data_IF_054678645625
#
_entry.id   IF_054678645625
#
_cell.length_a   1.000
_cell.length_b   1.000
_cell.length_c   1.000
_cell.angle_alpha   90.00
_cell.angle_beta   90.00
_cell.angle_gamma   90.00
#
_symmetry.space_group_name_H-M   'P 1'
#
loop_
_entity.id
_entity.type
_entity.pdbx_description
1 polymer ?
#
# COMPACT_ATOMS: atom_id res chain seq x y z
N UNK A 1 9.20 -26.87 -8.73
CA UNK A 1 7.95 -26.07 -8.52
C UNK A 1 7.98 -25.01 -7.56
N UNK A 2 9.14 -24.65 -6.30
CA UNK A 2 8.87 -23.38 -5.78
C UNK A 2 9.13 -22.40 -6.45
N UNK A 3 9.75 -22.29 -7.42
CA UNK A 3 9.63 -21.18 -8.45
C UNK A 3 8.57 -20.82 -9.28
N UNK A 4 7.92 -22.38 -9.83
CA UNK A 4 6.10 -21.96 -10.33
C UNK A 4 5.64 -20.91 -9.38
N UNK A 5 5.55 -21.98 -7.94
CA UNK A 5 4.48 -21.59 -6.81
C UNK A 5 4.73 -19.61 -6.62
N UNK A 6 5.97 -19.69 -6.60
CA UNK A 6 6.39 -18.34 -6.49
C UNK A 6 5.93 -17.34 -7.32
N UNK A 7 6.09 -17.46 -8.73
CA UNK A 7 5.33 -16.70 -9.73
C UNK A 7 3.82 -16.90 -9.64
N UNK A 8 2.85 -17.72 -9.59
CA UNK A 8 1.66 -17.58 -9.05
C UNK A 8 1.19 -16.46 -7.81
N UNK A 9 1.99 -16.34 -7.04
CA UNK A 9 1.88 -15.65 -5.79
C UNK A 9 2.40 -13.77 -5.86
N UNK A 10 3.50 -14.13 -7.13
CA UNK A 10 3.16 -12.22 -8.08
C UNK A 10 2.09 -12.38 -8.89
N UNK A 11 1.28 -13.12 -9.46
CA UNK A 11 0.74 -12.73 -10.31
C UNK A 11 -0.75 -12.11 -9.57
N UNK A 12 -0.94 -12.88 -8.55
CA UNK A 12 -1.68 -12.96 -7.21
C UNK A 12 -1.45 -11.63 -6.32
N UNK A 13 -0.29 -10.91 -6.33
CA UNK A 13 0.35 -9.46 -5.78
C UNK A 13 -0.38 -8.55 -6.91
N UNK A 14 -0.32 -8.70 -8.61
CA UNK A 14 -0.87 -8.35 -9.45
C UNK A 14 -2.30 -7.94 -9.13
N UNK A 15 -2.81 -8.72 -8.92
CA UNK A 15 -4.62 -9.09 -8.60
C UNK A 15 -4.60 -8.32 -7.25
N UNK A 16 -3.77 -8.20 -6.84
CA UNK A 16 -4.15 -7.26 -5.33
C UNK A 16 -4.01 -5.40 -5.26
N UNK A 17 -3.01 -5.40 -6.23
CA UNK A 17 -2.62 -4.05 -6.67
C UNK A 17 -3.42 -3.07 -7.74
N UNK A 18 -4.44 -3.98 -9.07
CA UNK A 18 -5.73 -3.87 -9.50
C UNK A 18 -6.62 -2.61 -8.96
N UNK A 19 -7.31 -3.46 -8.10
CA UNK A 19 -8.39 -2.91 -7.07
C UNK A 19 -8.16 -1.89 -6.52
N UNK A 20 -6.66 -1.39 -5.65
CA UNK A 20 -6.36 -0.79 -4.82
C UNK A 20 -6.16 1.14 -5.65
N UNK A 21 -6.13 0.84 -6.57
CA UNK A 21 -5.88 2.15 -7.43
C UNK A 21 -6.90 1.97 -8.62
N UNK A 22 -8.07 1.63 -8.58
CA UNK A 22 -9.03 1.51 -9.22
C UNK A 22 -10.18 2.45 -8.57
N UNK A 23 -9.76 2.92 -7.50
CA UNK A 23 -11.37 3.90 -6.52
C UNK A 23 -10.29 5.30 -6.90
N UNK A 24 -9.51 5.66 -6.98
CA UNK A 24 -8.91 6.61 -7.10
C UNK A 24 -9.19 7.12 -8.84
N UNK A 25 -8.89 5.60 -9.72
CA UNK A 25 -8.44 6.44 -11.13
C UNK A 25 -10.20 6.06 -11.77
N UNK A 26 -11.01 5.75 -10.95
CA UNK A 26 -12.54 5.62 -11.78
C UNK A 26 -13.66 6.45 -10.95
N UNK A 27 -13.54 7.19 -9.64
CA UNK A 27 -13.84 7.70 -9.05
C UNK A 27 -14.76 9.07 -9.89
N UNK A 28 -13.85 9.65 -10.14
CA UNK A 28 -14.28 11.12 -10.93
C UNK A 28 -15.36 11.20 -12.09
N UNK A 29 -15.36 9.86 -12.69
CA UNK A 29 -16.15 9.41 -13.96
C UNK A 29 -17.06 8.60 -13.30
N UNK A 30 -17.36 8.53 -11.76
CA UNK A 30 -18.31 7.21 -11.30
C UNK A 30 -18.81 8.87 -10.76
N UNK A 31 -18.40 9.76 -9.93
CA UNK A 31 -19.14 10.93 -9.44
C UNK A 31 -20.20 11.64 -10.80
N UNK A 32 -19.66 11.76 -11.59
CA UNK A 32 -19.88 12.36 -12.83
C UNK A 32 -21.01 11.75 -13.16
N UNK A 33 -20.47 10.51 -13.84
CA UNK A 33 -22.14 9.63 -14.12
C UNK A 33 -23.32 9.33 -12.95
N UNK A 34 -22.80 9.21 -11.94
CA UNK A 34 -24.14 8.53 -11.20
C UNK A 34 -24.28 10.18 -10.45
N UNK A 35 -24.05 11.14 -10.42
CA UNK A 35 -24.45 12.37 -9.41
C UNK A 35 -23.92 12.12 -7.97
N UNK A 36 -22.72 11.77 -7.82
CA UNK A 36 -22.17 11.90 -6.85
C UNK A 36 -21.30 12.81 -5.99
N UNK A 37 -21.50 12.82 -4.55
CA UNK A 37 -20.44 13.77 -4.12
C UNK A 37 -18.73 13.40 -4.63
N UNK A 38 -18.30 14.60 -5.15
CA UNK A 38 -16.47 13.93 -5.54
C UNK A 38 -15.65 13.43 -4.09
N UNK A 39 -15.85 13.61 -2.61
CA UNK A 39 -15.45 12.98 -1.84
C UNK A 39 -16.00 11.69 -1.15
N UNK A 40 -16.93 11.47 -1.41
CA UNK A 40 -17.62 9.78 -1.34
C UNK A 40 -16.19 8.81 -1.15
N UNK A 41 -15.54 9.03 -2.46
CA UNK A 41 -14.76 7.76 -2.74
C UNK A 41 -13.65 7.58 -1.59
N UNK A 42 -13.19 8.73 -0.38
CA UNK A 42 -12.62 8.96 1.04
C UNK A 42 -13.50 8.24 1.47
N UNK A 43 -14.88 8.13 2.01
CA UNK A 43 -15.21 7.82 2.62
C UNK A 43 -15.65 5.86 2.52
N UNK A 44 -15.51 5.66 1.29
CA UNK A 44 -15.70 4.26 0.85
C UNK A 44 -14.27 3.74 0.74
N UNK A 45 -13.26 4.51 0.79
CA UNK A 45 -12.10 3.84 0.89
C UNK A 45 -11.87 4.00 2.71
N UNK A 46 -12.88 4.61 3.40
CA UNK A 46 -12.79 4.00 5.01
C UNK A 46 -12.97 2.92 4.79
N UNK A 47 -13.97 2.34 4.76
CA UNK A 47 -14.59 0.89 4.65
C UNK A 47 -13.73 0.07 4.44
N UNK A 48 -12.95 0.00 3.34
CA UNK A 48 -12.34 -0.56 2.66
C UNK A 48 -11.22 -0.55 3.51
N UNK A 49 -10.39 0.21 4.36
CA UNK A 49 -9.26 -0.20 5.45
C UNK A 49 -9.73 -0.46 6.41
N UNK A 50 -10.73 -0.37 6.98
CA UNK A 50 -11.38 -1.03 7.92
C UNK A 50 -11.26 -2.35 8.14
N UNK A 51 -12.40 -2.68 6.95
CA UNK A 51 -12.50 -4.21 6.54
C UNK A 51 -10.96 -5.12 5.89
N UNK A 52 -10.25 -4.10 5.68
CA UNK A 52 -8.84 -4.50 5.59
C UNK A 52 -7.73 -4.83 6.91
N UNK A 53 -8.24 -4.37 7.46
CA UNK A 53 -7.26 -4.61 9.04
C UNK A 53 -8.24 -5.30 9.64
N UNK A 54 -9.30 -5.69 9.91
CA UNK A 54 -9.85 -6.71 10.77
C UNK A 54 -9.79 -7.76 9.90
N UNK A 55 -9.88 -7.76 8.16
CA UNK A 55 -9.49 -9.06 8.20
C UNK A 55 -8.04 -9.33 8.14
N UNK A 56 -6.91 -8.44 7.96
CA UNK A 56 -5.12 -8.88 8.44
C UNK A 56 -5.13 -9.42 9.94
N UNK A 57 -5.88 -8.69 10.45
CA UNK A 57 -5.51 -9.20 12.45
C UNK A 57 -6.27 -10.33 12.40
N UNK A 58 -7.21 -11.27 11.48
CA UNK A 58 -7.86 -12.55 11.61
C UNK A 58 -6.99 -13.95 11.00
N UNK A 59 -6.59 -13.30 10.08
CA UNK A 59 -5.48 -13.66 9.00
C UNK A 59 -4.86 -15.07 9.74
N UNK A 60 -4.34 -14.30 10.59
CA UNK A 60 -3.46 -15.92 11.38
C UNK A 60 -4.54 -16.69 11.90
N UNK A 61 -5.99 -16.61 12.29
CA UNK A 61 -6.66 -17.79 12.69
C UNK A 61 -6.79 -18.40 11.58
N UNK A 62 -7.28 -17.62 10.39
CA UNK A 62 -7.93 -18.25 9.40
C UNK A 62 -6.83 -19.29 8.59
N UNK A 63 -5.66 -18.72 8.57
CA UNK A 63 -4.17 -19.57 7.85
C UNK A 63 -4.23 -20.94 8.84
N UNK A 64 -4.08 -20.59 10.09
CA UNK A 64 -4.28 -21.95 10.67
C UNK A 64 -5.37 -23.00 10.95
N UNK A 65 -6.82 -22.28 10.16
CA UNK A 65 -7.86 -23.35 10.29
C UNK A 65 -8.07 -24.01 9.00
N UNK A 66 -7.61 -22.72 7.66
CA UNK A 66 -7.85 -23.31 6.24
C UNK A 66 -6.78 -23.55 5.64
N UNK A 67 -5.83 -23.04 5.99
CA UNK A 67 -4.20 -23.48 5.51
C UNK A 67 -3.83 -22.11 4.50
N UNK A 68 -2.95 -21.51 4.10
CA UNK A 68 -2.80 -20.24 3.30
C UNK A 68 -3.59 -20.21 1.78
N UNK A 69 -3.09 -21.48 1.14
CA UNK A 69 -3.80 -21.71 -0.11
C UNK A 69 -4.94 -21.45 -0.27
N UNK A 70 -6.28 -21.97 0.84
CA UNK A 70 -7.32 -21.89 0.83
C UNK A 70 -7.89 -20.24 0.78
N UNK A 71 -7.15 -19.58 2.08
CA UNK A 71 -7.47 -18.42 2.31
C UNK A 71 -7.29 -17.65 1.07
N UNK A 72 -6.12 -17.54 0.70
CA UNK A 72 -5.58 -16.78 -0.66
C UNK A 72 -6.96 -17.04 -1.81
N UNK A 73 -7.14 -18.10 -2.07
CA UNK A 73 -7.73 -18.51 -3.33
C UNK A 73 -9.34 -18.26 -2.90
N UNK A 74 -9.95 -18.03 -2.16
CA UNK A 74 -11.35 -17.78 -1.66
C UNK A 74 -11.28 -16.13 -1.50
N UNK A 75 -10.40 -15.29 -0.61
CA UNK A 75 -10.08 -14.25 -1.09
C UNK A 75 -10.11 -13.42 -2.26
N UNK A 76 -9.47 -13.88 -3.05
CA UNK A 76 -9.44 -13.40 -4.73
C UNK A 76 -10.45 -13.59 -5.34
N UNK A 77 -11.36 -14.51 -4.74
CA UNK A 77 -12.84 -15.03 -5.28
C UNK A 77 -13.70 -13.47 -4.93
N UNK A 78 -13.52 -13.60 -3.57
CA UNK A 78 -14.43 -12.53 -2.63
C UNK A 78 -13.92 -10.81 -3.69
N UNK A 79 -12.90 -10.68 -3.39
CA UNK A 79 -12.49 -9.15 -4.29
C UNK A 79 -13.09 -9.35 -6.10
N UNK A 80 -13.05 -10.54 -6.50
CA UNK A 80 -13.46 -10.74 -7.86
C UNK A 80 -15.26 -10.29 -7.62
N UNK A 81 -15.84 -10.81 -6.96
CA UNK A 81 -17.50 -10.69 -6.50
C UNK A 81 -17.46 -9.45 -6.70
N UNK A 82 -16.67 -8.66 -5.02
CA UNK A 82 -17.11 -7.50 -5.13
C UNK A 82 -16.55 -6.08 -6.56
N UNK A 83 -15.78 -6.40 -6.85
CA UNK A 83 -15.53 -5.69 -8.11
C UNK A 83 -16.61 -5.85 -9.36
N UNK A 84 -16.79 -7.08 -9.83
CA UNK A 84 -17.97 -7.60 -10.31
C UNK A 84 -19.18 -6.66 -9.99
N UNK A 85 -19.54 -6.81 -8.80
CA UNK A 85 -21.06 -6.08 -8.21
C UNK A 85 -20.72 -4.31 -8.59
N UNK A 86 -19.32 -4.02 -8.26
CA UNK A 86 -19.13 -2.53 -8.21
C UNK A 86 -19.68 -1.96 -9.38
N UNK A 87 -19.47 -2.93 -10.89
CA UNK A 87 -19.85 -2.71 -11.81
C UNK A 87 -20.54 -2.43 -12.40
N UNK A 88 -22.04 -2.87 -11.41
CA UNK A 88 -23.45 -2.78 -11.30
C UNK A 88 -24.02 -1.61 -10.83
N UNK A 89 -23.30 -0.85 -10.26
CA UNK A 89 -23.81 0.20 -9.51
C UNK A 89 -24.34 1.11 -10.33
N UNK A 90 -25.58 1.55 -10.17
CA UNK A 90 -26.61 2.23 -11.17
C UNK A 90 -26.78 3.90 -10.51
N UNK A 91 -27.05 4.81 -11.27
CA UNK A 91 -27.99 6.25 -10.32
C UNK A 91 -28.47 6.07 -8.89
N UNK A 92 -28.54 6.67 -8.12
CA UNK A 92 -29.73 6.35 -7.13
C UNK A 92 -29.09 5.12 -6.10
N UNK A 93 -28.33 4.48 -6.51
CA UNK A 93 -27.91 3.13 -5.63
C UNK A 93 -26.38 3.47 -5.08
N UNK A 94 -25.65 5.02 -5.09
CA UNK A 94 -24.86 5.16 -4.22
C UNK A 94 -24.33 4.44 -3.11
N UNK A 95 -24.55 3.92 -2.33
CA UNK A 95 -25.08 3.97 -1.39
C UNK A 95 -24.33 2.23 -0.95
N UNK A 96 -24.81 1.36 -2.40
CA UNK A 96 -23.86 0.00 -3.01
C UNK A 96 -23.14 -0.24 -2.71
N UNK A 97 -22.26 1.41 -3.13
CA UNK A 97 -20.31 1.17 -3.07
C UNK A 97 -20.14 0.42 -1.13
N UNK A 98 -20.64 1.17 -0.65
CA UNK A 98 -20.61 0.61 1.12
C UNK A 98 -20.14 -0.55 1.14
N UNK A 99 -21.75 -1.43 1.15
CA UNK A 99 -21.87 -2.28 1.06
C UNK A 99 -20.78 -3.62 0.51
N UNK A 100 -20.60 -2.71 -0.87
CA UNK A 100 -19.48 -3.79 -1.87
C UNK A 100 -18.01 -3.66 -1.08
N UNK A 101 -18.09 -2.71 -0.06
CA UNK A 101 -16.51 -2.11 0.17
C UNK A 101 -16.06 -3.46 1.26
N UNK A 102 -16.54 -3.80 1.70
CA UNK A 102 -17.15 -4.74 3.03
C UNK A 102 -16.08 -6.41 2.31
N UNK A 103 -16.50 -6.67 1.32
CA UNK A 103 -16.27 -7.97 0.90
C UNK A 103 -14.88 -7.47 0.30
N UNK A 104 -14.63 -6.21 -0.59
CA UNK A 104 -13.86 -5.67 -1.23
C UNK A 104 -12.26 -5.96 -0.16
N UNK A 105 -12.41 -4.96 0.74
CA UNK A 105 -11.18 -4.73 1.98
C UNK A 105 -11.27 -5.94 2.82
N UNK A 106 -12.13 -6.88 3.20
CA UNK A 106 -12.15 -8.48 3.62
C UNK A 106 -10.70 -9.35 2.92
N UNK A 107 -11.33 -9.32 1.49
CA UNK A 107 -10.53 -10.20 0.42
C UNK A 107 -8.94 -9.93 0.50
N UNK A 108 -8.74 -8.34 0.55
CA UNK A 108 -7.80 -7.40 -0.08
C UNK A 108 -6.76 -7.99 1.37
N UNK A 109 -7.30 -8.08 2.60
CA UNK A 109 -6.16 -7.93 3.43
C UNK A 109 -6.34 -9.55 4.16
N UNK A 110 -6.98 -10.03 3.95
CA UNK A 110 -6.58 -11.82 4.03
C UNK A 110 -5.30 -12.26 3.13
N UNK A 111 -5.84 -11.27 1.48
CA UNK A 111 -4.08 -11.70 0.38
C UNK A 111 -3.18 -11.10 1.03
N UNK A 112 -2.86 -10.01 1.17
CA UNK A 112 -1.93 -9.31 1.62
C UNK A 112 -1.29 -10.28 2.70
N UNK A 113 -1.52 -10.53 3.90
CA UNK A 113 -1.37 -10.96 4.89
C UNK A 113 -0.79 -12.30 4.64
N UNK A 114 -1.47 -12.93 4.29
CA UNK A 114 -1.15 -13.98 3.97
C UNK A 114 -0.31 -14.33 2.97
N UNK A 115 0.16 -13.42 2.25
CA UNK A 115 1.26 -14.22 0.93
C UNK A 115 2.46 -13.22 1.99
N UNK A 116 2.06 -11.73 2.61
CA UNK A 116 3.57 -11.24 3.02
C UNK A 116 4.26 -12.78 3.85
N UNK A 117 3.15 -12.91 4.88
CA UNK A 117 3.44 -14.41 6.18
C UNK A 117 4.36 -15.33 5.04
N UNK A 118 3.17 -15.67 4.16
CA UNK A 118 4.53 -16.83 2.93
C UNK A 118 5.47 -16.93 2.83
N UNK A 119 5.40 -15.87 2.08
CA UNK A 119 7.08 -15.36 1.61
C UNK A 119 7.88 -15.28 2.69
N UNK A 120 7.73 -14.83 3.22
CA UNK A 120 8.69 -14.23 4.53
C UNK A 120 9.30 -15.21 5.15
N UNK A 121 8.20 -16.43 5.30
CA UNK A 121 8.72 -17.64 6.37
C UNK A 121 9.50 -18.94 5.04
N UNK A 122 8.96 -18.90 3.71
CA UNK A 122 9.71 -19.91 2.67
C UNK A 122 10.44 -19.08 1.76
N UNK A 123 10.78 -17.88 1.76
CA UNK A 123 11.90 -17.33 0.43
C UNK A 123 12.51 -16.33 1.09
N UNK A 124 13.59 -16.06 0.25
CA UNK A 124 14.64 -15.50 0.67
C UNK A 124 14.05 -13.86 0.57
N UNK A 125 14.37 -12.58 1.17
CA UNK A 125 13.97 -11.18 1.34
C UNK A 125 13.98 -10.49 -0.09
N UNK A 126 14.79 -11.24 -1.19
CA UNK A 126 15.10 -10.70 -2.19
C UNK A 126 13.21 -10.37 -3.12
N UNK A 127 12.55 -11.92 -2.89
CA UNK A 127 11.36 -12.04 -3.21
C UNK A 127 9.87 -10.73 -2.76
N UNK A 128 10.23 -10.60 -1.33
CA UNK A 128 9.37 -9.92 -0.99
C UNK A 128 9.46 -8.30 -1.00
N UNK A 129 10.64 -7.82 -1.93
CA UNK A 129 11.01 -6.63 -2.49
C UNK A 129 10.06 -7.02 -3.85
N UNK A 130 10.14 -8.18 -4.39
CA UNK A 130 9.54 -8.30 -5.83
C UNK A 130 7.98 -8.96 -5.36
N UNK A 131 7.76 -9.05 -4.60
CA UNK A 131 6.30 -9.23 -4.21
C UNK A 131 5.20 -7.62 -4.10
N UNK A 132 5.80 -7.01 -4.03
CA UNK A 132 5.50 -5.47 -3.56
C UNK A 132 6.06 -4.79 -5.01
N UNK A 133 6.85 -5.21 -5.73
CA UNK A 133 6.68 -4.67 -7.38
C UNK A 133 6.04 -5.03 -7.93
N UNK A 134 5.54 -6.64 -7.78
CA UNK A 134 4.67 -6.97 -8.82
C UNK A 134 2.85 -6.09 -8.21
N UNK A 135 2.62 -5.89 -7.10
CA UNK A 135 1.88 -5.61 -6.57
C UNK A 135 1.88 -4.01 -6.92
N UNK A 136 2.99 -3.27 -7.41
CA UNK A 136 3.25 -2.17 -7.95
C UNK A 136 2.44 -2.10 -9.73
N UNK A 137 3.12 -3.29 -10.47
CA UNK A 137 2.63 -3.74 -11.62
C UNK A 137 0.79 -3.33 -11.77
N UNK A 138 0.24 -4.11 -10.69
CA UNK A 138 -1.13 -4.31 -10.62
C UNK A 138 -1.52 -2.54 -11.00
N UNK A 139 -0.76 -2.20 -9.51
CA UNK A 139 -1.57 -0.57 -9.39
C UNK A 139 -1.22 0.58 -10.51
N UNK A 140 -0.09 0.42 -11.13
CA UNK A 140 -0.12 1.08 -12.74
C UNK A 140 -0.88 0.81 -13.30
N UNK A 141 -1.38 -0.40 -13.85
CA UNK A 141 -2.11 -0.95 -14.95
C UNK A 141 -3.38 -0.91 -14.72
N UNK A 142 -4.25 -0.75 -13.34
CA UNK A 142 -5.01 -0.36 -13.13
C UNK A 142 -5.89 0.32 -13.60
N UNK A 143 -5.15 2.01 -13.42
CA UNK A 143 -5.85 3.09 -13.70
C UNK A 143 -5.94 3.17 -15.76
N UNK A 144 -4.96 2.92 -16.21
CA UNK A 144 -4.66 2.25 -17.33
C UNK A 144 -5.71 1.93 -18.55
N UNK A 145 -6.32 0.59 -17.41
CA UNK A 145 -7.69 0.22 -17.95
C UNK A 145 -8.73 0.47 -17.84
N UNK A 146 -8.72 1.35 -17.02
CA UNK A 146 -10.20 2.23 -16.47
C UNK A 146 -10.15 3.52 -17.29
N UNK A 147 -9.14 4.10 -17.51
CA UNK A 147 -9.35 4.98 -18.84
C UNK A 147 -9.06 4.73 -20.12
N UNK A 148 -9.23 3.54 -20.59
CA UNK A 148 -9.27 2.93 -22.07
C UNK A 148 -10.71 3.05 -22.37
N UNK A 149 -11.38 2.66 -21.41
CA UNK A 149 -12.58 2.21 -20.97
C UNK A 149 -13.79 3.67 -20.93
N UNK A 150 -13.21 4.54 -20.16
CA UNK A 150 -14.38 5.99 -20.35
C UNK A 150 -14.06 6.12 -21.65
N UNK A 151 -15.47 7.01 -22.03
CA UNK A 151 -15.66 7.63 -23.41
C UNK A 151 -15.09 9.23 -23.16
N UNK A 152 -14.36 9.36 -24.16
CA UNK A 152 -14.18 10.91 -24.00
C UNK A 152 -14.99 11.71 -24.65
N UNK A 153 -15.88 11.23 -25.32
CA UNK A 153 -17.16 12.13 -25.93
C UNK A 153 -18.09 12.28 -24.68
N UNK A 154 -18.35 11.19 -23.84
CA UNK A 154 -19.64 10.79 -22.84
C UNK A 154 -18.92 10.78 -21.82
N UNK A 155 -17.67 11.47 -21.27
CA UNK A 155 -17.00 11.94 -20.30
C UNK A 155 -16.96 11.22 -18.91
N UNK A 156 -18.28 10.13 -18.69
CA UNK A 156 -18.61 9.64 -17.58
C UNK A 156 -18.81 8.15 -17.43
N UNK A 157 -19.24 7.72 -19.03
CA UNK A 157 -19.34 6.17 -19.02
C UNK A 157 -18.38 5.28 -19.51
N UNK A 158 -18.49 4.19 -19.17
CA UNK A 158 -17.65 3.34 -19.62
C UNK A 158 -16.78 2.90 -17.93
N UNK A 159 -16.63 3.72 -17.02
CA UNK A 159 -15.80 3.21 -16.17
C UNK A 159 -16.24 1.75 -15.16
N UNK A 160 -17.19 1.96 -15.57
CA UNK A 160 -18.14 0.21 -15.56
C UNK A 160 -17.34 -0.90 -16.15
N UNK A 161 -17.28 -0.82 -17.39
CA UNK A 161 -16.45 -1.78 -18.00
C UNK A 161 -15.04 -1.64 -17.78
N UNK A 162 -14.30 -0.93 -17.41
CA UNK A 162 -13.34 -1.16 -16.43
C UNK A 162 -13.14 -1.86 -15.31
N UNK A 163 -14.00 -1.34 -14.55
CA UNK A 163 -14.36 -2.22 -13.51
C UNK A 163 -14.70 -3.53 -13.88
N UNK A 164 -15.38 -4.09 -14.54
CA UNK A 164 -15.90 -5.57 -15.16
C UNK A 164 -14.55 -5.74 -15.56
N UNK A 165 -13.37 -5.40 -16.60
CA UNK A 165 -12.35 -5.84 -16.68
C UNK A 165 -11.06 -6.60 -15.97
N UNK A 166 -11.47 -5.47 -14.67
CA UNK A 166 -10.48 -5.99 -13.82
C UNK A 166 -11.12 -6.91 -12.77
N UNK A 167 -12.44 -6.88 -12.68
CA UNK A 167 -13.11 -8.14 -12.32
C UNK A 167 -13.12 -9.59 -12.83
N UNK A 168 -13.06 -9.53 -13.93
CA UNK A 168 -12.65 -10.74 -14.81
C UNK A 168 -11.40 -11.11 -14.95
N UNK A 169 -10.17 -10.13 -14.77
CA UNK A 169 -8.64 -10.84 -14.29
C UNK A 169 -8.83 -11.21 -13.22
N UNK A 170 -9.47 -10.79 -12.12
CA UNK A 170 -9.62 -11.21 -10.97
C UNK A 170 -9.94 -13.06 -11.20
N UNK A 171 -11.16 -13.03 -11.59
CA UNK A 171 -11.83 -14.35 -11.59
C UNK A 171 -11.27 -15.19 -12.11
N UNK A 172 -10.27 -14.85 -13.35
CA UNK A 172 -9.02 -15.82 -14.17
C UNK A 172 -8.03 -16.32 -13.50
N UNK A 173 -7.10 -15.17 -12.61
CA UNK A 173 -6.27 -15.19 -11.60
C UNK A 173 -7.22 -16.36 -9.93
N UNK A 174 -8.13 -16.15 -10.31
CA UNK A 174 -9.11 -17.01 -9.19
C UNK A 174 -9.14 -18.54 -9.49
N UNK A 175 -9.20 -18.59 -10.73
CA UNK A 175 -9.14 -20.25 -11.48
C UNK A 175 -8.07 -20.62 -11.27
N UNK A 176 -6.74 -19.61 -11.71
CA UNK A 176 -5.58 -20.30 -11.66
C UNK A 176 -5.06 -20.89 -10.33
N UNK A 177 -5.58 -20.01 -9.59
CA UNK A 177 -5.23 -20.49 -7.68
C UNK A 177 -5.85 -21.68 -7.41
N UNK A 178 -6.70 -21.98 -7.99
CA UNK A 178 -7.76 -22.99 -7.74
C UNK A 178 -6.89 -24.02 -8.12
N UNK A 179 -6.70 -24.27 -9.36
CA UNK A 179 -5.97 -25.09 -10.50
C UNK A 179 -4.83 -25.73 -9.94
N UNK A 180 -3.99 -24.84 -8.95
CA UNK A 180 -3.04 -24.60 -8.76
C UNK A 180 -2.58 -25.00 -7.33
N UNK A 181 -3.66 -25.25 -6.44
CA UNK A 181 -3.36 -25.91 -4.88
C UNK A 181 -2.46 -27.16 -4.62
N UNK A 182 -2.75 -28.26 -5.53
CA UNK A 182 -1.86 -29.16 -5.48
C UNK A 182 -0.53 -28.75 -5.33
N UNK A 183 0.06 -27.45 -5.98
CA UNK A 183 1.44 -27.37 -5.80
C UNK A 183 1.84 -26.65 -4.57
N UNK A 184 0.99 -26.31 -3.76
CA UNK A 184 1.51 -25.74 -2.75
C UNK A 184 1.32 -26.43 -1.77
N UNK A 185 0.92 -27.49 -1.61
CA UNK A 185 0.78 -28.97 -0.94
C UNK A 185 2.43 -29.27 -0.87
N UNK A 186 3.32 -29.65 -2.63
CA UNK A 186 4.60 -30.07 -2.74
C UNK A 186 5.50 -28.62 -2.12
N UNK A 187 5.31 -27.95 -2.05
CA UNK A 187 6.11 -26.96 -1.53
C UNK A 187 6.03 -26.90 0.34
N UNK A 188 4.89 -26.83 0.88
CA UNK A 188 4.84 -27.23 2.39
C UNK A 188 5.54 -28.46 3.17
N UNK A 189 5.03 -29.25 2.22
CA UNK A 189 5.56 -30.68 2.84
C UNK A 189 7.05 -30.58 2.49
N UNK A 190 8.11 -29.54 2.21
CA UNK A 190 9.42 -29.90 1.90
C UNK A 190 9.90 -29.10 3.04
N UNK A 191 9.13 -27.73 3.14
CA UNK A 191 9.63 -26.93 4.57
C UNK A 191 9.41 -27.13 5.88
N UNK A 192 8.45 -28.14 6.17
CA UNK A 192 8.07 -28.91 7.83
C UNK A 192 8.72 -29.03 8.25
N UNK A 193 10.10 -29.78 8.47
CA UNK A 193 11.04 -29.93 8.73
C UNK A 193 11.97 -28.79 9.79
N UNK A 194 12.13 -27.53 8.96
CA UNK A 194 12.53 -26.45 10.02
C UNK A 194 12.07 -25.55 10.48
N UNK A 195 10.82 -25.37 10.59
CA UNK A 195 10.00 -24.83 11.45
C UNK A 195 9.83 -25.01 12.91
N UNK A 196 9.81 -25.70 13.19
CA UNK A 196 9.30 -26.15 15.17
C UNK A 196 10.79 -25.51 15.75
N UNK A 197 11.81 -25.70 15.94
CA UNK A 197 13.53 -24.61 16.13
C UNK A 197 13.36 -23.12 16.55
N UNK A 198 12.98 -23.03 15.34
CA UNK A 198 12.84 -21.38 15.61
C UNK A 198 11.50 -20.50 15.87
N UNK A 199 10.16 -21.32 15.84
CA UNK A 199 9.28 -20.55 16.46
C UNK A 199 9.31 -20.62 18.03
N UNK A 200 10.10 -21.74 18.83
CA UNK A 200 10.12 -21.81 20.10
C UNK A 200 11.36 -20.73 20.73
N UNK A 201 12.22 -20.32 19.99
CA UNK A 201 13.18 -19.58 20.34
C UNK A 201 12.83 -18.06 19.75
N UNK A 202 11.29 -17.94 19.40
CA UNK A 202 11.48 -16.33 19.34
C UNK A 202 9.87 -15.91 20.29
N UNK A 203 9.52 -17.22 21.02
CA UNK A 203 8.75 -16.79 21.98
C UNK A 203 9.57 -16.97 22.95
N UNK A 204 9.86 -17.29 23.62
CA UNK A 204 11.21 -16.85 24.73
C UNK A 204 11.79 -15.74 24.99
N UNK A 205 11.50 -15.15 24.14
CA UNK A 205 12.41 -13.66 23.98
C UNK A 205 11.74 -12.34 23.64
N UNK A 206 10.14 -12.18 24.00
CA UNK A 206 9.59 -11.03 23.61
C UNK A 206 9.53 -10.17 24.93
N UNK A 207 9.73 -9.04 24.86
CA UNK A 207 9.86 -7.72 25.71
C UNK A 207 8.47 -7.38 25.24
N UNK A 208 8.23 -6.88 26.86
CA UNK A 208 6.83 -6.65 27.30
C UNK A 208 6.45 -4.99 26.34
N UNK A 209 5.38 -4.89 25.46
CA UNK A 209 4.67 -3.93 24.98
C UNK A 209 5.12 -2.20 25.52
N UNK A 210 4.84 -2.43 26.96
CA UNK A 210 4.61 -1.79 27.86
C UNK A 210 5.72 -0.73 28.32
N UNK A 211 7.31 -1.71 28.12
CA UNK A 211 8.74 -0.91 27.56
C UNK A 211 8.78 -0.10 26.06
N UNK A 212 8.26 -0.77 24.96
CA UNK A 212 8.42 -0.14 23.89
C UNK A 212 7.53 1.40 23.65
N UNK A 213 6.62 1.29 24.40
CA UNK A 213 5.54 2.32 24.45
C UNK A 213 6.01 3.62 25.60
N UNK A 214 7.23 2.81 26.12
CA UNK A 214 8.28 4.03 26.88
C UNK A 214 9.29 4.86 26.11
N UNK A 215 9.63 4.29 25.11
CA UNK A 215 10.88 4.95 24.51
C UNK A 215 10.39 6.28 23.04
N UNK A 216 10.37 6.79 23.17
CA UNK A 216 10.25 8.42 22.72
C UNK A 216 10.83 8.06 20.99
N UNK A 217 11.65 6.96 20.78
CA UNK A 217 11.46 6.90 19.29
C UNK A 217 10.85 6.42 18.81
N UNK A 218 10.29 5.65 19.55
CA UNK A 218 8.86 4.81 19.28
C UNK A 218 7.55 5.81 18.37
N UNK A 219 7.71 6.75 19.30
CA UNK A 219 6.61 7.81 18.82
C UNK A 219 6.77 8.53 17.77
N UNK A 220 8.46 8.73 17.71
CA UNK A 220 9.03 9.01 16.34
C UNK A 220 8.48 8.66 15.30
N UNK A 221 8.65 7.20 15.79
CA UNK A 221 8.79 6.10 14.41
C UNK A 221 7.28 6.09 13.76
N UNK A 222 6.43 5.98 14.74
CA UNK A 222 4.77 6.03 14.15
C UNK A 222 4.05 7.12 14.02
N UNK A 223 4.44 8.33 14.13
CA UNK A 223 4.24 9.91 13.33
C UNK A 223 4.81 9.60 11.81
N UNK A 224 6.13 9.57 12.31
CA UNK A 224 7.19 9.18 10.62
C UNK A 224 6.24 8.26 9.58
N UNK A 225 5.71 6.95 10.06
CA UNK A 225 5.40 5.73 9.37
C UNK A 225 3.78 6.29 9.11
N UNK A 226 2.80 7.31 9.98
CA UNK A 226 1.52 7.76 9.88
C UNK A 226 1.51 8.69 8.67
N UNK A 227 2.86 9.70 8.42
CA UNK A 227 2.92 10.58 7.43
C UNK A 227 3.05 10.22 5.93
N UNK A 228 3.85 9.30 6.34
CA UNK A 228 4.61 8.57 4.81
C UNK A 228 2.88 7.88 4.20
N UNK A 229 2.59 7.03 5.37
CA UNK A 229 1.47 6.12 4.68
C UNK A 229 0.25 7.15 4.43
N UNK A 230 -0.42 7.89 5.00
CA UNK A 230 -1.10 8.94 4.96
C UNK A 230 -1.01 10.01 3.40
N UNK A 231 0.63 10.14 2.96
CA UNK A 231 1.12 10.86 1.96
C UNK A 231 0.87 9.72 0.64
N UNK A 232 1.22 8.68 0.80
CA UNK A 232 0.91 7.33 -0.66
C UNK A 232 -0.81 7.30 -0.51
N UNK A 233 -0.97 7.03 0.42
CA UNK A 233 -2.75 6.71 0.27
C UNK A 233 -3.46 7.82 -0.40
N UNK A 234 -3.26 9.47 -0.08
CA UNK A 234 -3.98 10.13 -0.36
C UNK A 234 -3.49 10.54 -1.70
N UNK A 235 -2.33 10.81 -2.36
CA UNK A 235 -1.77 10.87 -3.33
C UNK A 235 -2.27 9.83 -4.46
N UNK A 236 -2.33 8.65 -3.50
CA UNK A 236 -3.29 7.22 -4.72
C UNK A 236 -4.12 7.73 -4.99
N UNK A 237 -4.74 8.23 -4.04
CA UNK A 237 -6.69 8.20 -4.42
C UNK A 237 -7.11 9.51 -4.66
N UNK A 238 -6.38 10.83 -4.50
CA UNK A 238 -6.80 12.30 -5.37
C UNK A 238 -6.07 12.67 -6.14
N UNK A 239 -4.91 11.97 -6.83
CA UNK A 239 -4.38 12.40 -8.09
C UNK A 239 -5.30 12.87 -9.18
N UNK A 240 -5.96 11.29 -9.36
CA UNK A 240 -7.34 11.17 -10.65
C UNK A 240 -7.69 12.93 -10.79
N UNK A 241 -8.44 12.98 -9.64
CA UNK A 241 -9.46 14.35 -9.17
C UNK A 241 -8.67 15.36 -9.30
N UNK A 242 -7.06 15.31 -8.83
CA UNK A 242 -6.39 16.98 -9.14
C UNK A 242 -6.29 16.65 -10.61
N UNK A 243 -5.99 16.49 -11.70
CA UNK A 243 -5.83 15.95 -12.64
C UNK A 243 -7.21 16.65 -13.34
N UNK A 244 -8.26 15.79 -13.12
CA UNK A 244 -9.44 15.96 -13.67
C UNK A 244 -10.53 17.64 -13.21
N UNK A 245 -10.04 18.11 -11.99
CA UNK A 245 -11.06 19.11 -12.03
C UNK A 245 -10.19 20.29 -11.58
N UNK A 246 -9.05 19.99 -11.92
CA UNK A 246 -7.60 21.30 -11.64
C UNK A 246 -6.94 21.51 -12.68
N UNK A 247 -6.84 20.55 -13.54
CA UNK A 247 -5.51 20.69 -14.60
C UNK A 247 -6.63 20.66 -16.28
N UNK A 248 -7.72 20.90 -16.04
CA UNK A 248 -8.97 20.30 -17.18
C UNK A 248 -9.08 19.11 -17.73
N UNK A 249 -8.25 18.02 -17.67
CA UNK A 249 -8.09 16.74 -18.60
C UNK A 249 -9.26 16.08 -18.28
N UNK A 250 -9.55 15.24 -19.17
CA UNK A 250 -10.82 14.46 -19.23
C UNK A 250 -10.85 13.50 -18.10
N UNK A 251 -11.73 12.58 -18.19
CA UNK A 251 -11.99 11.63 -16.92
C UNK A 251 -11.48 10.14 -17.48
N UNK A 252 -11.18 10.23 -19.00
CA UNK A 252 -10.26 9.23 -18.97
C UNK A 252 -8.85 9.47 -19.23
N UNK A 253 -8.44 10.64 -20.01
CA UNK A 253 -6.73 11.16 -19.09
C UNK A 253 -6.88 11.00 -17.81
N UNK A 254 -7.59 11.69 -17.19
CA UNK A 254 -7.44 11.59 -15.63
C UNK A 254 -7.47 10.66 -14.54
N UNK A 255 -7.74 9.28 -15.33
CA UNK A 255 -7.83 7.85 -14.98
C UNK A 255 -6.72 7.45 -15.66
N UNK A 256 -6.19 7.54 -16.15
CA UNK A 256 -4.80 7.46 -16.83
C UNK A 256 -3.36 7.90 -16.33
N UNK A 257 -3.89 8.96 -16.14
CA UNK A 257 -2.22 10.05 -15.24
C UNK A 257 -2.49 9.35 -14.05
N UNK A 258 -3.75 8.73 -13.14
CA UNK A 258 -3.32 8.20 -11.99
C UNK A 258 -2.15 7.15 -11.82
N UNK A 259 -2.31 7.13 -13.24
CA UNK A 259 -1.12 5.32 -13.05
C UNK A 259 0.53 5.95 -13.01
N UNK A 260 0.52 7.41 -13.00
CA UNK A 260 1.94 8.17 -13.32
C UNK A 260 2.71 8.05 -11.95
N UNK A 261 1.72 8.28 -10.82
CA UNK A 261 2.58 8.05 -9.05
C UNK A 261 2.80 6.52 -9.29
N UNK A 262 1.75 5.38 -9.18
CA UNK A 262 2.11 4.07 -8.82
C UNK A 262 3.27 3.00 -10.13
N UNK A 263 3.26 4.32 -11.80
CA UNK A 263 4.50 3.77 -12.35
C UNK A 263 5.67 4.09 -11.36
N UNK A 264 5.90 5.32 -10.78
CA UNK A 264 7.02 5.81 -9.77
C UNK A 264 7.27 5.19 -8.72
N UNK A 265 6.06 4.45 -8.19
CA UNK A 265 6.21 3.62 -6.86
C UNK A 265 7.03 2.28 -7.33
N UNK A 266 6.56 1.36 -8.61
CA UNK A 266 6.91 0.37 -9.02
C UNK A 266 8.12 0.18 -9.60
N UNK A 267 8.78 1.50 -10.73
CA UNK A 267 10.05 1.71 -10.61
C UNK A 267 10.85 1.86 -9.78
N UNK A 268 10.49 2.81 -8.82
CA UNK A 268 11.65 2.77 -7.54
C UNK A 268 11.70 1.64 -6.51
N UNK A 269 10.79 0.62 -6.72
CA UNK A 269 10.98 -0.40 -6.14
C UNK A 269 11.94 -1.23 -6.74
N UNK A 270 11.79 -1.41 -7.94
CA UNK A 270 12.79 -2.61 -8.77
C UNK A 270 14.28 -1.95 -8.82
N UNK A 271 14.23 -0.58 -8.60
CA UNK A 271 15.72 0.09 -8.46
C UNK A 271 16.04 0.04 -7.10
N UNK A 272 15.38 0.30 -5.92
CA UNK A 272 15.46 0.02 -4.53
C UNK A 272 16.01 -0.94 -4.14
N UNK A 273 15.59 -2.50 -4.83
CA UNK A 273 16.20 -4.07 -4.34
C UNK A 273 17.69 -3.90 -4.30
N UNK A 274 18.48 -3.61 -5.41
CA UNK A 274 19.97 -3.76 -5.78
C UNK A 274 20.37 -2.59 -5.01
N UNK A 275 20.26 -1.21 -4.69
CA UNK A 275 20.53 -0.17 -3.87
C UNK A 275 20.31 -0.63 -2.15
N UNK A 276 19.57 -1.13 -2.12
CA UNK A 276 19.62 -1.62 -0.60
C UNK A 276 20.68 -2.35 -0.32
N UNK A 277 21.19 -2.97 -1.63
CA UNK A 277 22.74 -3.96 -0.97
C UNK A 277 24.07 -2.67 -0.72
N UNK A 278 23.87 -1.83 -1.09
CA UNK A 278 24.85 -0.50 -0.98
C UNK A 278 24.43 0.32 -0.11
N UNK A 279 23.14 0.59 -0.03
CA UNK A 279 22.90 1.73 0.81
C UNK A 279 21.82 1.29 2.58
N UNK A 280 22.66 1.90 3.69
CA UNK A 280 21.53 1.20 4.64
C UNK A 280 20.60 2.15 4.49
N UNK A 281 19.52 1.78 5.57
CA UNK A 281 18.07 2.15 5.71
C UNK A 281 17.65 3.79 6.02
N UNK A 282 18.96 4.60 7.28
CA UNK A 282 18.70 6.05 7.09
C UNK A 282 19.07 6.93 5.77
N UNK A 283 19.94 6.15 4.96
CA UNK A 283 20.17 6.62 3.82
C UNK A 283 19.13 6.39 2.73
N UNK A 284 18.90 5.20 2.77
CA UNK A 284 17.37 5.10 1.87
C UNK A 284 16.66 5.62 1.82
N UNK A 285 15.85 6.15 3.28
CA UNK A 285 14.64 6.98 3.77
C UNK A 285 15.46 8.49 3.13
N UNK A 286 16.09 9.28 3.71
CA UNK A 286 16.70 10.84 3.45
C UNK A 286 16.69 10.43 1.94
N UNK A 287 17.30 9.87 1.34
CA UNK A 287 17.01 9.91 -0.93
C UNK A 287 15.68 9.60 -0.48
N UNK A 288 14.93 8.74 -0.09
CA UNK A 288 13.17 8.74 -1.03
C UNK A 288 12.46 10.39 -0.54
N UNK A 289 12.47 10.92 0.98
CA UNK A 289 12.63 11.85 0.98
C UNK A 289 12.63 13.61 0.19
N UNK A 290 13.79 13.23 -0.10
CA UNK A 290 14.94 14.54 -0.76
C UNK A 290 13.69 14.36 -2.49
N UNK A 291 13.85 12.70 -2.47
CA UNK A 291 12.89 13.03 -4.16
C UNK A 291 11.57 12.72 -4.27
N UNK A 292 11.00 12.58 -2.75
CA UNK A 292 9.21 13.21 -2.83
C UNK A 292 9.48 14.94 -2.83
N UNK A 293 10.37 15.35 -2.12
CA UNK A 293 10.24 17.07 -1.80
C UNK A 293 10.35 17.47 -3.20
N UNK A 294 11.13 16.95 -4.12
CA UNK A 294 11.53 17.30 -5.63
C UNK A 294 10.05 17.36 -6.39
N UNK A 295 9.35 16.12 -6.42
CA UNK A 295 8.33 15.96 -6.60
C UNK A 295 7.16 16.76 -6.57
N UNK A 296 7.13 16.90 -5.06
CA UNK A 296 6.31 17.76 -4.50
C UNK A 296 6.32 19.10 -5.18
N UNK A 297 7.39 19.92 -5.28
CA UNK A 297 7.48 21.30 -6.26
C UNK A 297 7.23 21.17 -7.87
N UNK A 298 7.27 19.64 -8.35
CA UNK A 298 6.82 20.18 -9.59
C UNK A 298 5.53 19.90 -9.28
N UNK A 299 4.67 19.05 -8.65
CA UNK A 299 3.29 18.99 -8.63
C UNK A 299 2.69 20.43 -8.11
N UNK A 300 3.42 21.23 -7.88
CA UNK A 300 3.06 22.59 -7.33
C UNK A 300 2.96 23.69 -9.00
N UNK A 301 3.77 23.13 -9.45
CA UNK A 301 4.09 24.01 -10.80
C UNK A 301 2.37 23.48 -11.90
N UNK A 302 1.47 24.49 -11.38
CA UNK A 302 0.11 23.99 -12.41
C UNK A 302 0.06 24.62 -13.93
N UNK A 303 1.16 24.94 -14.42
CA UNK A 303 1.15 25.67 -16.07
C UNK A 303 0.40 24.91 -16.84
N UNK A 304 0.89 23.87 -16.76
CA UNK A 304 0.16 22.49 -17.75
C UNK A 304 -0.11 21.49 -17.31
N UNK A 305 -0.69 20.28 -17.86
CA UNK A 305 -0.56 18.80 -16.88
C UNK A 305 0.48 18.48 -17.15
N UNK A 306 1.61 18.11 -17.65
CA UNK A 306 2.83 17.82 -17.88
C UNK A 306 3.91 17.82 -17.04
N UNK A 307 3.58 19.14 -16.43
CA UNK A 307 4.49 19.07 -15.17
C UNK A 307 4.33 18.28 -13.73
N UNK A 308 3.19 18.38 -13.42
CA UNK A 308 2.75 17.59 -12.19
C UNK A 308 2.54 16.69 -12.91
N UNK A 309 2.42 15.92 -14.11
CA UNK A 309 2.18 14.17 -14.09
C UNK A 309 3.83 13.69 -14.19
N UNK A 310 4.89 14.59 -14.07
CA UNK A 310 6.30 14.44 -13.81
C UNK A 310 6.49 14.56 -12.21
N UNK A 311 5.95 15.50 -11.68
CA UNK A 311 6.20 15.96 -10.10
C UNK A 311 5.38 14.41 -9.47
N UNK A 312 4.49 13.65 -10.04
CA UNK A 312 3.90 12.59 -9.56
C UNK A 312 4.80 10.97 -9.27
N UNK A 313 5.24 11.33 -11.09
CA UNK A 313 6.16 9.75 -10.98
C UNK A 313 7.38 9.77 -10.15
N UNK A 314 7.89 11.16 -9.76
CA UNK A 314 9.02 11.54 -8.99
C UNK A 314 8.62 11.40 -7.77
N UNK A 315 7.28 11.66 -7.06
CA UNK A 315 6.87 11.51 -5.64
C UNK A 315 6.34 9.67 -5.68
N UNK A 316 6.37 9.51 -6.65
CA UNK A 316 5.97 7.66 -6.42
C UNK A 316 7.35 6.71 -6.44
N UNK A 317 8.65 7.90 -6.67
CA UNK A 317 9.32 7.38 -6.80
C UNK A 317 10.25 6.86 -5.14
N UNK A 318 10.00 8.60 -4.88
CA UNK A 318 10.39 8.65 -3.40
C UNK A 318 9.83 7.89 -2.34
N UNK A 319 8.72 7.43 -2.82
CA UNK A 319 8.04 6.58 -1.56
C UNK A 319 8.42 5.47 -1.64
N UNK A 320 8.71 4.72 -2.99
CA UNK A 320 9.54 3.49 -2.98
C UNK A 320 10.60 2.61 -1.86
N UNK A 321 11.47 3.74 -1.46
CA UNK A 321 12.12 2.86 -0.57
C UNK A 321 11.87 3.04 0.77
N UNK A 322 11.10 4.16 1.38
CA UNK A 322 10.72 4.40 2.73
C UNK A 322 9.96 3.22 3.26
N UNK A 323 9.10 2.68 3.11
CA UNK A 323 8.19 2.10 3.70
C UNK A 323 9.18 0.89 4.09
N UNK A 324 9.92 0.17 3.25
CA UNK A 324 10.93 -1.23 3.26
C UNK A 324 11.61 -0.80 4.43
N UNK A 325 12.25 0.55 4.07
CA UNK A 325 13.74 0.86 5.08
C UNK A 325 13.21 1.41 6.35
N UNK A 326 11.99 1.53 7.07
CA UNK A 326 11.20 1.82 8.15
C UNK A 326 10.86 0.58 8.46
N UNK A 327 10.30 -0.67 8.18
CA UNK A 327 10.18 -1.45 8.82
C UNK A 327 11.49 -2.59 8.93
N UNK A 328 12.71 -2.48 7.83
CA UNK A 328 14.52 -3.49 8.19
C UNK A 328 14.87 -2.11 9.56
N UNK A 329 14.92 -0.99 9.35
CA UNK A 329 15.55 -0.35 10.17
C UNK A 329 14.39 -0.67 12.11
N UNK A 330 13.20 -1.31 11.79
CA UNK A 330 12.42 -1.51 13.75
C UNK A 330 13.44 -2.54 14.28
N UNK A 331 14.19 -3.37 14.12
CA UNK A 331 15.10 -4.02 15.05
C UNK A 331 15.93 -3.51 15.80
N UNK A 332 17.12 -2.46 14.92
CA UNK A 332 17.78 -1.49 14.81
C UNK A 332 17.95 -0.90 16.03
N UNK A 333 16.53 -0.25 15.97
CA UNK A 333 15.69 0.61 16.57
C UNK A 333 15.25 0.45 18.29
N UNK A 334 14.93 -0.75 18.16
CA UNK A 334 14.05 -1.44 19.32
C UNK A 334 14.88 -3.17 20.11
N UNK A 335 15.48 -3.49 19.44
CA UNK A 335 16.10 -4.38 19.27
C UNK A 335 15.20 -6.17 19.02
N UNK A 336 16.35 -7.01 19.09
CA UNK A 336 15.30 -8.07 18.23
C UNK A 336 13.93 -8.46 18.85
N UNK A 337 14.16 -8.61 19.96
CA UNK A 337 13.39 -8.66 20.50
C UNK A 337 11.87 -7.91 20.72
N UNK A 338 12.33 -6.51 20.90
CA UNK A 338 11.17 -5.41 21.01
C UNK A 338 10.61 -5.37 19.33
N UNK A 339 11.12 -5.62 17.93
CA UNK A 339 10.98 -5.63 17.05
C UNK A 339 9.51 -6.09 16.83
N UNK A 340 9.12 -7.52 16.90
CA UNK A 340 8.05 -7.47 16.71
C UNK A 340 6.85 -6.75 17.09
N UNK A 341 6.96 -6.56 18.19
CA UNK A 341 5.91 -5.87 19.09
C UNK A 341 6.25 -4.41 18.23
N UNK A 342 6.92 -3.77 18.22
CA UNK A 342 7.15 -2.21 17.68
C UNK A 342 6.53 -2.41 16.14
N UNK A 343 6.64 -3.31 15.13
CA UNK A 343 6.59 -3.57 14.01
C UNK A 343 4.67 -3.69 13.85
N UNK A 344 3.95 -4.15 14.94
CA UNK A 344 2.46 -4.53 15.16
C UNK A 344 2.29 -3.09 14.98
N UNK A 345 2.51 -2.36 16.37
CA UNK A 345 2.22 -1.04 16.56
C UNK A 345 2.54 0.15 15.40
N UNK A 346 3.48 -0.23 14.82
CA UNK A 346 3.70 0.64 13.38
C UNK A 346 2.96 0.91 12.31
N UNK A 347 2.59 -0.57 12.30
CA UNK A 347 1.85 -1.25 10.89
C UNK A 347 0.53 -0.54 11.42
N UNK A 348 -0.17 -0.67 12.61
CA UNK A 348 -1.51 -0.11 13.34
C UNK A 348 -1.87 1.72 12.78
N UNK A 349 -0.50 2.19 13.08
CA UNK A 349 -0.39 3.85 12.49
C UNK A 349 -0.17 4.12 11.30
N UNK A 350 0.73 3.19 10.55
CA UNK A 350 0.30 3.23 8.80
C UNK A 350 -1.19 3.06 8.53
N UNK A 351 -1.96 2.20 8.99
CA UNK A 351 -3.49 2.24 8.80
C UNK A 351 -4.11 3.42 8.88
N UNK A 352 -3.80 3.97 10.26
CA UNK A 352 -4.71 4.97 10.72
C UNK A 352 -4.56 6.02 9.35
N UNK A 353 -3.26 6.16 8.95
CA UNK A 353 -2.66 7.45 8.14
C UNK A 353 -3.69 7.13 6.66
N UNK A 354 -3.60 5.50 6.00
CA UNK A 354 -3.77 5.60 5.50
C UNK A 354 -5.75 5.33 5.67
N UNK A 355 -6.20 5.17 6.72
CA UNK A 355 -7.61 5.30 6.95
C UNK A 355 -8.27 6.98 6.86
N UNK A 356 -7.37 7.76 7.92
CA UNK A 356 -7.94 9.21 7.92
C UNK A 356 -7.55 10.13 6.85
N UNK A 357 -6.26 10.13 6.88
CA UNK A 357 -6.05 11.67 5.57
C UNK A 357 -6.83 11.57 4.07
N UNK A 358 -7.15 10.62 3.70
CA UNK A 358 -7.86 10.39 2.44
C UNK A 358 -8.88 11.45 2.29
N UNK A 359 -9.69 10.78 3.38
CA UNK A 359 -11.18 11.30 3.52
C UNK A 359 -11.08 12.83 3.77
N UNK A 360 -10.12 12.82 4.90
CA UNK A 360 -9.90 14.59 5.40
C UNK A 360 -9.70 15.80 4.45
N UNK A 361 -9.02 15.13 3.07
CA UNK A 361 -8.27 15.78 2.28
C UNK A 361 -9.39 15.81 1.18
N UNK A 362 -10.36 14.82 1.22
CA UNK A 362 -11.44 15.14 -0.10
C UNK A 362 -12.82 15.63 0.51
N UNK A 363 -12.49 16.11 1.97
CA UNK A 363 -13.77 16.73 2.43
C UNK A 363 -13.04 18.14 2.49
N UNK A 364 -12.18 18.65 2.72
CA UNK A 364 -11.43 19.55 2.74
C UNK A 364 -11.28 20.56 1.28
N UNK A 365 -10.62 19.40 0.16
CA UNK A 365 -10.87 19.98 -1.07
C UNK A 365 -12.94 20.15 -1.33
N UNK A 366 -13.47 19.28 -0.77
CA UNK A 366 -15.29 19.84 -1.33
C UNK A 366 -15.37 20.82 -0.67
N UNK A 367 -14.85 21.56 0.94
CA UNK A 367 -15.41 22.54 0.92
C UNK A 367 -14.74 23.96 0.44
N UNK A 368 -14.27 23.99 0.05
CA UNK A 368 -13.45 24.97 -1.19
C UNK A 368 -13.56 25.00 -2.50
N UNK A 369 -14.96 24.29 -3.28
CA UNK A 369 -15.51 23.68 -3.98
C UNK A 369 -14.68 22.77 -5.41
N UNK A 370 -14.19 21.88 -4.58
CA UNK A 370 -13.67 20.61 -5.16
C UNK A 370 -12.50 20.89 -5.64
N UNK A 371 -11.82 21.57 -4.98
CA UNK A 371 -10.45 21.79 -5.18
C UNK A 371 -9.36 21.09 -4.91
N UNK A 372 -8.84 20.40 -5.52
CA UNK A 372 -7.61 19.27 -5.36
C UNK A 372 -6.41 19.60 -5.62
N UNK A 373 -6.30 21.26 -5.81
CA UNK A 373 -5.09 21.75 -6.14
C UNK A 373 -4.19 21.99 -4.76
N UNK A 374 -5.31 22.01 -3.32
CA UNK A 374 -4.15 21.47 -1.82
C UNK A 374 -3.76 20.30 -1.70
N UNK A 375 -3.94 18.88 -2.69
CA UNK A 375 -3.03 18.13 -2.41
C UNK A 375 -1.67 17.92 -2.42
N UNK A 376 -0.83 19.08 -2.80
CA UNK A 376 0.73 19.40 -3.01
C UNK A 376 1.03 19.69 -1.59
N UNK A 377 0.04 20.58 -0.83
CA UNK A 377 0.10 21.51 0.27
C UNK A 377 -0.04 20.61 1.31
N UNK A 378 -1.11 19.58 1.07
CA UNK A 378 -1.19 18.15 2.55
C UNK A 378 0.07 17.31 2.24
N UNK A 379 0.72 17.41 1.01
CA UNK A 379 1.86 16.29 0.69
C UNK A 379 3.42 16.92 1.34
N UNK A 380 3.47 18.47 1.19
CA UNK A 380 3.90 19.07 2.13
C UNK A 380 4.46 19.48 3.60
N UNK A 381 3.05 18.98 4.24
CA UNK A 381 3.02 19.37 5.42
C UNK A 381 3.18 17.38 5.86
N UNK A 382 2.56 16.78 5.31
CA UNK A 382 3.35 15.33 5.72
C UNK A 382 4.44 14.83 5.54
N UNK A 383 5.38 15.37 4.05
CA UNK A 383 6.59 15.23 4.14
C UNK A 383 7.50 16.34 4.94
N UNK A 384 7.38 17.12 5.30
CA UNK A 384 8.29 17.39 6.38
C UNK A 384 8.02 17.05 7.96
N UNK A 385 6.94 16.93 8.43
CA UNK A 385 6.72 15.88 10.09
C UNK A 385 7.76 14.53 9.50
N UNK A 386 7.08 14.03 8.95
CA UNK A 386 8.33 12.78 8.72
C UNK A 386 9.44 13.14 8.62
N UNK A 387 10.49 14.20 7.58
CA UNK A 387 11.55 14.32 7.68
C UNK A 387 12.10 14.75 8.84
N UNK A 388 11.38 15.54 9.84
CA UNK A 388 11.36 16.30 11.18
C UNK A 388 12.00 14.24 12.06
N UNK A 389 10.70 13.74 12.16
CA UNK A 389 10.75 12.64 12.73
C UNK A 389 11.97 11.41 12.56
N UNK A 390 12.19 11.53 11.36
CA UNK A 390 13.37 10.28 10.86
C UNK A 390 14.35 11.39 11.38
N UNK A 391 14.70 12.53 11.21
CA UNK A 391 16.48 13.19 11.62
C UNK A 391 16.30 13.35 13.28
N UNK A 392 15.04 13.29 14.06
CA UNK A 392 14.98 13.28 15.52
C UNK A 392 15.57 11.82 15.99
N UNK A 393 14.63 10.94 15.10
CA UNK A 393 14.74 9.52 15.13
C UNK A 393 16.44 8.86 15.14
N UNK A 394 17.35 9.51 14.11
CA UNK A 394 18.43 9.49 14.11
C UNK A 394 19.57 10.26 14.78
N UNK A 395 19.41 10.88 14.91
CA UNK A 395 19.62 11.82 16.61
C UNK A 395 20.08 11.18 17.75
N UNK A 396 18.37 10.45 18.04
CA UNK A 396 18.19 9.96 19.44
C UNK A 396 19.21 8.25 19.14
N UNK A 397 19.38 7.92 18.08
CA UNK A 397 19.93 6.64 18.02
C UNK A 397 21.31 6.96 18.21
N UNK A 398 21.87 7.58 17.35
CA UNK A 398 22.93 8.25 17.95
C UNK A 398 23.85 8.83 18.98
N UNK A 399 22.47 9.39 19.87
CA UNK A 399 22.89 9.62 21.41
C UNK A 399 23.15 8.31 22.09
N UNK A 400 22.07 7.48 21.65
CA UNK A 400 21.96 6.22 22.24
C UNK A 400 22.96 5.46 22.24
N UNK A 401 23.50 5.38 21.08
CA UNK A 401 24.54 4.06 20.49
C UNK A 401 25.82 4.57 21.21
N UNK A 402 26.16 5.99 21.25
CA UNK A 402 27.05 6.22 22.20
C UNK A 402 27.65 6.19 23.85
N UNK A 403 26.25 6.19 23.96
CA UNK A 403 26.55 5.55 25.74
C UNK A 403 26.28 4.10 25.61
N UNK A 404 26.09 3.25 25.05
CA UNK A 404 26.07 2.09 25.23
C UNK A 404 27.36 1.42 25.13
N UNK A 405 27.80 0.21 25.82
CA UNK A 405 28.86 -0.48 25.73
C UNK A 405 29.23 -1.64 24.45
N UNK A 406 30.12 -2.09 23.96
CA UNK A 406 30.39 -2.86 22.63
C UNK A 406 29.67 -4.08 22.65
N UNK A 407 29.34 -4.55 23.77
CA UNK A 407 28.37 -5.90 24.18
C UNK A 407 26.90 -5.34 23.56
N UNK A 408 26.60 -4.54 24.79
CA UNK A 408 25.18 -4.08 24.39
C UNK A 408 25.05 -3.60 23.08
N UNK A 409 25.83 -2.57 22.04
CA UNK A 409 25.34 -2.29 20.89
C UNK A 409 25.32 -3.56 19.84
N UNK A 410 26.01 -4.81 20.33
CA UNK A 410 26.02 -5.75 19.46
C UNK A 410 24.58 -6.63 19.17
N UNK A 411 23.90 -6.06 20.76
CA UNK A 411 22.22 -6.73 20.36
C UNK A 411 21.35 -6.39 19.66
N UNK A 412 21.54 -4.34 19.20
CA UNK A 412 20.93 -4.19 18.13
C UNK A 412 21.49 -4.39 16.83
N UNK A 413 22.93 -4.12 16.60
CA UNK A 413 23.32 -4.46 15.49
C UNK A 413 23.95 -5.56 14.65
N UNK A 414 23.29 -6.84 15.31
CA UNK A 414 23.52 -8.32 14.83
C UNK A 414 22.74 -8.33 13.55
N UNK A 415 22.15 -7.30 12.91
CA UNK A 415 21.69 -7.63 11.61
C UNK A 415 21.82 -6.82 10.59
#
# INVERSE_FOLDING_TARGET
MATLLLIIIYITFISLGLPDSMLGSSFPAIADNLNLPSDLAGYIGIVVSICTIISSLCSSYLIRKFSTKIVVSVSVVLTAIALLLFSFVKEGYGWAFFLIAIPLGLGAGAIDSALNNYVALHYKAIHMNWLHAFWGIGASIGPLIIGAFIDANNQSRGWNYGVLTIACIQLGISILLFATLPLWNKVMEKNKKDETEKEKKEAEEAIKRSTILKDPIFYLTVIGFFCYCALESSTGLWVGSFFNKNMSSTTDEAAMLTSTFYIGITVGRLICGPLSLKMNEKQMIRMGESIILLGIVLTLIQVNKYIPMVGFVIVGLGCAPIYPAIIRSTPYRFSKAGSQSAMGLEMASAYVGNLSMPPLIGLVARSIGDNYSILPYFMIGFAALMIICHELINEKTRRRDKKLSSEELKRYQAY
#
